data_IF_294687657082
#
_entry.id   IF_294687657082
#
_cell.length_a   1.000
_cell.length_b   1.000
_cell.length_c   1.000
_cell.angle_alpha   90.00
_cell.angle_beta   90.00
_cell.angle_gamma   90.00
#
_symmetry.space_group_name_H-M   'P 1'
#
loop_
_entity.id
_entity.type
_entity.pdbx_description
1 polymer ?
#
# COMPACT_ATOMS: atom_id res chain seq x y z
N UNK A 1 -54.06 0.86 30.88
CA UNK A 1 -53.04 1.76 29.95
C UNK A 1 -52.17 2.56 30.75
N UNK A 2 -52.54 3.78 31.93
CA UNK A 2 -51.74 4.08 32.32
C UNK A 2 -50.54 3.86 32.70
N UNK A 3 -50.56 2.28 33.55
CA UNK A 3 -49.34 2.02 33.71
C UNK A 3 -48.02 1.15 33.47
N UNK A 4 -48.52 0.55 32.29
CA UNK A 4 -47.49 0.54 31.14
C UNK A 4 -46.72 1.63 30.45
N UNK A 5 -47.47 2.55 30.52
CA UNK A 5 -46.73 3.83 30.21
C UNK A 5 -45.45 4.37 31.32
N UNK A 6 -45.84 3.96 32.61
CA UNK A 6 -45.10 4.53 33.55
C UNK A 6 -43.90 3.28 33.49
N UNK A 7 -44.05 2.23 33.81
CA UNK A 7 -42.88 1.43 33.73
C UNK A 7 -42.10 1.73 32.74
N UNK A 8 -42.62 2.12 31.30
CA UNK A 8 -41.10 2.04 30.07
C UNK A 8 -40.57 3.60 30.99
N UNK A 9 -41.23 4.43 31.31
CA UNK A 9 -40.87 5.46 31.66
C UNK A 9 -39.64 5.37 32.60
N UNK A 10 -40.25 5.08 33.93
CA UNK A 10 -39.19 4.29 34.40
C UNK A 10 -38.33 3.87 34.07
N UNK A 11 -37.67 2.73 32.79
CA UNK A 11 -37.29 2.12 32.22
C UNK A 11 -36.37 2.49 31.60
N UNK A 12 -36.77 3.69 30.81
CA UNK A 12 -36.12 4.57 30.49
C UNK A 12 -35.42 5.75 31.06
N UNK A 13 -35.77 6.18 32.46
CA UNK A 13 -35.62 7.17 33.33
C UNK A 13 -33.83 6.15 33.83
N UNK A 14 -34.34 5.33 34.03
CA UNK A 14 -33.10 4.24 34.54
C UNK A 14 -31.62 3.75 33.19
N UNK A 15 -31.62 3.81 32.15
CA UNK A 15 -31.74 3.80 30.79
C UNK A 15 -30.52 4.78 30.71
N UNK A 16 -31.26 6.26 30.51
CA UNK A 16 -30.89 7.08 30.48
C UNK A 16 -30.19 8.33 31.34
N UNK A 17 -30.26 8.07 32.70
CA UNK A 17 -29.57 8.38 34.11
C UNK A 17 -28.01 9.29 33.94
N UNK A 18 -27.88 10.02 33.36
CA UNK A 18 -26.31 11.07 32.70
C UNK A 18 -26.07 11.66 34.59
N UNK A 19 -26.36 10.86 35.73
CA UNK A 19 -25.77 10.97 36.85
C UNK A 19 -24.60 9.99 36.91
N UNK A 20 -24.67 8.43 36.51
CA UNK A 20 -23.51 7.77 36.68
C UNK A 20 -22.90 7.93 35.41
N UNK A 21 -22.19 8.78 35.24
CA UNK A 21 -21.02 8.92 34.37
C UNK A 21 -20.14 9.40 35.47
N UNK A 22 -19.25 8.18 35.74
CA UNK A 22 -18.21 7.91 35.86
C UNK A 22 -16.88 8.90 34.65
N UNK A 23 -16.70 10.06 35.23
CA UNK A 23 -15.71 10.34 34.37
C UNK A 23 -14.79 9.79 33.91
N UNK A 24 -14.99 9.61 32.34
CA UNK A 24 -13.80 9.13 31.36
C UNK A 24 -13.79 9.79 30.32
N UNK A 25 -12.41 10.31 29.76
CA UNK A 25 -12.84 11.20 28.66
C UNK A 25 -13.32 10.46 27.28
N UNK A 26 -13.47 11.12 26.39
CA UNK A 26 -14.67 10.89 25.41
C UNK A 26 -13.69 10.02 24.26
N UNK A 27 -14.13 9.05 23.75
CA UNK A 27 -13.92 8.72 22.37
C UNK A 27 -12.77 7.87 22.25
N UNK A 28 -12.51 6.73 22.43
CA UNK A 28 -11.70 5.75 22.79
C UNK A 28 -12.59 4.42 22.22
N UNK A 29 -12.84 4.28 20.82
CA UNK A 29 -13.48 2.66 20.66
C UNK A 29 -12.47 1.91 20.92
N UNK A 30 -13.11 0.80 21.82
CA UNK A 30 -12.49 -0.66 22.01
C UNK A 30 -11.89 -0.98 20.15
N UNK A 31 -10.86 -0.80 20.17
CA UNK A 31 -10.19 -1.82 19.18
C UNK A 31 -10.37 -3.43 19.59
N UNK A 32 -11.07 -4.15 18.20
CA UNK A 32 -11.20 -4.96 18.60
C UNK A 32 -9.91 -5.93 18.01
N UNK A 33 -9.32 -7.06 18.53
CA UNK A 33 -8.10 -7.81 17.79
C UNK A 33 -8.27 -7.72 17.02
N UNK A 34 -9.37 -8.60 15.67
CA UNK A 34 -10.24 -8.75 14.38
C UNK A 34 -9.58 -7.65 13.81
N UNK A 35 -9.83 -5.72 14.11
CA UNK A 35 -9.79 -4.65 13.68
C UNK A 35 -8.16 -4.70 12.89
N UNK A 36 -7.12 -4.34 14.80
CA UNK A 36 -5.74 -4.47 14.32
C UNK A 36 -5.42 -5.49 13.69
N UNK A 37 -5.83 -6.55 13.38
CA UNK A 37 -5.21 -7.26 12.85
C UNK A 37 -5.54 -6.94 11.24
N UNK A 38 -6.74 -6.94 10.68
CA UNK A 38 -7.09 -6.65 9.40
C UNK A 38 -6.25 -5.20 8.83
N UNK A 39 -5.85 -4.35 9.98
CA UNK A 39 -5.39 -2.80 9.31
C UNK A 39 -3.83 -3.35 9.49
N UNK A 40 -2.98 -4.04 10.08
CA UNK A 40 -2.03 -4.67 10.22
C UNK A 40 -1.72 -5.61 8.85
N UNK A 41 -2.86 -6.13 8.57
CA UNK A 41 -2.43 -6.98 6.69
C UNK A 41 -2.31 -5.94 5.73
N UNK A 42 -3.35 -4.61 6.09
CA UNK A 42 -3.90 -4.08 5.08
C UNK A 42 -2.33 -2.90 4.77
N UNK A 43 -1.36 -2.45 6.45
CA UNK A 43 -0.15 -2.10 6.27
C UNK A 43 0.56 -3.08 5.78
N UNK A 44 0.52 -4.19 6.03
CA UNK A 44 1.96 -5.00 5.79
C UNK A 44 1.63 -5.33 3.81
N UNK A 45 0.65 -5.55 3.43
CA UNK A 45 0.59 -5.54 2.11
C UNK A 45 1.01 -4.27 1.14
N UNK A 46 0.56 -3.17 1.86
CA UNK A 46 0.34 -1.69 1.40
C UNK A 46 2.34 -1.14 1.37
N UNK A 47 2.97 -1.09 2.01
CA UNK A 47 4.22 -1.89 2.55
C UNK A 47 5.34 -2.74 1.43
N UNK A 48 4.92 -4.00 1.55
CA UNK A 48 5.45 -4.54 0.41
C UNK A 48 5.18 -4.19 -1.45
N UNK A 49 3.73 -3.47 -1.46
CA UNK A 49 3.69 -3.26 -2.89
C UNK A 49 4.69 -2.12 -3.23
N UNK A 50 4.56 -1.30 -2.42
CA UNK A 50 6.20 0.09 -2.45
C UNK A 50 7.51 -0.57 -2.46
N UNK A 51 7.29 -1.54 -1.77
CA UNK A 51 8.77 -2.41 -1.70
C UNK A 51 9.37 -3.07 -3.05
N UNK A 52 8.48 -3.37 -3.41
CA UNK A 52 8.47 -4.25 -5.13
C UNK A 52 8.81 -3.10 -5.88
N UNK A 53 7.72 -2.01 -5.89
CA UNK A 53 7.64 -0.93 -6.83
C UNK A 53 9.43 -0.22 -7.04
N UNK A 54 9.51 0.07 -5.73
CA UNK A 54 11.08 0.69 -5.83
C UNK A 54 12.26 -0.67 -6.16
N UNK A 55 12.26 -1.37 -5.72
CA UNK A 55 12.83 -3.14 -5.95
C UNK A 55 12.74 -2.66 -7.53
N UNK A 56 11.68 -2.95 -8.12
CA UNK A 56 11.76 -2.53 -9.72
C UNK A 56 11.88 -1.77 -10.39
N UNK A 57 11.77 0.08 -10.02
CA UNK A 57 11.93 0.45 -10.71
C UNK A 57 13.81 0.73 -10.49
N UNK A 58 14.22 0.14 -8.97
CA UNK A 58 16.12 0.32 -9.45
C UNK A 58 16.15 -0.72 -10.01
N UNK A 59 15.73 -1.94 -10.45
CA UNK A 59 16.38 -2.34 -11.67
C UNK A 59 16.58 -2.62 -12.54
N UNK A 60 15.64 -2.02 -13.05
CA UNK A 60 14.99 -0.96 -14.71
C UNK A 60 16.17 -0.07 -14.72
N UNK A 61 16.20 0.92 -13.76
CA UNK A 61 18.13 1.68 -13.87
C UNK A 61 18.92 1.31 -13.85
N UNK A 62 19.09 0.31 -12.99
CA UNK A 62 20.37 -0.17 -13.07
C UNK A 62 20.84 -1.03 -14.65
N UNK A 63 19.86 -1.38 -15.02
CA UNK A 63 19.91 -2.30 -16.73
C UNK A 63 19.99 -1.27 -17.78
N UNK A 64 19.60 -0.35 -17.54
CA UNK A 64 19.51 0.87 -18.52
C UNK A 64 18.60 1.02 -19.42
N UNK A 65 17.36 0.22 -18.67
CA UNK A 65 15.95 0.00 -19.35
C UNK A 65 14.98 0.97 -18.60
N UNK A 66 13.71 1.44 -19.81
CA UNK A 66 12.75 1.77 -19.54
C UNK A 66 11.69 1.29 -19.74
N UNK A 67 10.80 0.84 -18.34
CA UNK A 67 9.73 -0.18 -18.24
C UNK A 67 8.53 0.46 -19.23
N UNK A 68 7.90 -0.39 -20.29
CA UNK A 68 6.99 0.01 -21.11
C UNK A 68 5.71 0.89 -20.81
N UNK A 69 5.29 0.70 -19.91
CA UNK A 69 4.20 1.81 -19.80
C UNK A 69 4.95 3.23 -18.69
N UNK A 70 6.54 3.66 -19.03
CA UNK A 70 6.81 4.87 -18.95
C UNK A 70 7.64 5.20 -20.38
N UNK A 71 7.94 4.14 -21.34
CA UNK A 71 8.34 4.64 -22.88
C UNK A 71 7.38 5.63 -23.48
N UNK A 72 8.16 7.03 -23.93
CA UNK A 72 7.68 8.30 -24.07
C UNK A 72 7.63 7.90 -26.02
N UNK A 73 6.39 7.46 -26.52
CA UNK A 73 6.29 7.33 -27.79
C UNK A 73 6.10 8.76 -28.63
N UNK A 74 5.72 9.50 -27.78
CA UNK A 74 5.72 10.93 -28.65
C UNK A 74 6.73 11.50 -29.47
N UNK A 75 5.86 11.51 -30.84
CA UNK A 75 7.53 12.08 -31.63
C UNK A 75 6.85 13.67 -31.99
N UNK A 76 7.68 14.83 -31.95
CA UNK A 76 7.24 16.10 -32.07
C UNK A 76 6.71 15.61 -33.42
N UNK A 77 5.54 17.36 -33.56
CA UNK A 77 5.63 17.74 -34.59
C UNK A 77 6.00 18.66 -35.91
N UNK A 78 7.77 18.60 -35.22
CA UNK A 78 8.03 19.37 -35.87
C UNK A 78 8.25 19.06 -37.26
N UNK A 79 8.35 18.96 -38.35
CA UNK A 79 8.84 19.28 -39.72
C UNK A 79 9.09 17.47 -40.06
N UNK A 80 10.01 17.46 -41.07
CA UNK A 80 10.79 16.45 -41.69
C UNK A 80 11.94 16.64 -40.35
N UNK A 81 11.92 15.54 -39.66
CA UNK A 81 12.76 15.23 -38.69
C UNK A 81 13.77 14.70 -39.25
N UNK A 82 15.36 14.56 -39.55
CA UNK A 82 16.09 13.56 -39.64
C UNK A 82 16.34 12.43 -38.97
N UNK A 83 17.42 11.63 -39.01
CA UNK A 83 17.62 10.20 -38.09
C UNK A 83 18.41 10.51 -36.72
N UNK A 84 19.11 11.68 -37.41
CA UNK A 84 19.92 12.51 -36.21
C UNK A 84 18.99 12.75 -34.33
N UNK A 85 18.28 13.73 -35.30
CA UNK A 85 17.17 14.55 -34.33
C UNK A 85 16.52 13.50 -33.64
N UNK A 86 15.86 12.76 -34.27
CA UNK A 86 14.93 11.33 -33.98
C UNK A 86 16.09 10.40 -32.71
N UNK A 87 17.33 10.37 -33.11
CA UNK A 87 18.20 9.65 -32.10
C UNK A 87 18.19 10.79 -30.66
N UNK A 88 18.59 11.90 -30.80
CA UNK A 88 18.25 12.96 -29.62
C UNK A 88 17.07 12.74 -28.66
N UNK A 89 16.09 12.95 -29.53
CA UNK A 89 14.76 13.28 -28.55
C UNK A 89 14.53 11.29 -28.31
N UNK A 90 14.51 10.53 -28.65
CA UNK A 90 14.46 9.05 -27.92
C UNK A 90 15.73 9.14 -26.51
N UNK A 91 16.93 9.53 -27.19
CA UNK A 91 17.85 9.98 -25.90
C UNK A 91 17.09 10.59 -24.62
N UNK A 92 16.98 12.18 -24.92
CA UNK A 92 16.02 13.03 -23.98
C UNK A 92 14.76 12.49 -23.57
N UNK A 93 14.09 11.73 -24.04
CA UNK A 93 12.58 11.10 -23.69
C UNK A 93 13.19 10.17 -23.04
N UNK A 94 14.09 9.31 -22.83
CA UNK A 94 14.53 7.94 -22.12
C UNK A 94 15.49 8.13 -20.72
N UNK A 95 16.04 9.40 -20.95
CA UNK A 95 16.51 10.44 -19.66
C UNK A 95 15.46 10.79 -19.18
N UNK A 96 14.39 11.21 -19.21
CA UNK A 96 13.28 12.46 -18.38
C UNK A 96 12.77 10.93 -17.90
N UNK A 97 12.45 10.09 -18.38
CA UNK A 97 11.91 8.53 -18.05
C UNK A 97 12.56 8.17 -16.72
N UNK A 98 13.78 7.84 -17.08
CA UNK A 98 14.78 7.48 -15.87
C UNK A 98 14.77 8.11 -14.81
N UNK A 99 15.16 9.60 -14.96
CA UNK A 99 14.67 11.05 -14.07
C UNK A 99 13.41 10.54 -12.94
N UNK A 100 12.49 10.72 -13.93
CA UNK A 100 11.25 10.35 -13.25
C UNK A 100 11.52 8.84 -12.50
N UNK A 101 11.72 7.92 -12.63
CA UNK A 101 11.88 6.62 -11.87
C UNK A 101 12.47 6.79 -10.66
N UNK A 102 13.48 7.52 -10.76
CA UNK A 102 14.08 7.95 -9.59
C UNK A 102 13.42 8.87 -8.46
N UNK A 103 12.91 9.80 -9.15
CA UNK A 103 11.71 10.20 -8.06
C UNK A 103 11.11 9.51 -7.62
N UNK A 104 10.26 8.71 -8.25
CA UNK A 104 9.35 7.94 -7.65
C UNK A 104 9.79 6.80 -6.79
N UNK A 105 11.22 6.15 -6.97
CA UNK A 105 11.99 5.77 -6.10
C UNK A 105 11.84 6.43 -4.58
N UNK A 106 12.24 7.62 -4.44
CA UNK A 106 12.56 8.61 -4.00
C UNK A 106 11.13 8.66 -2.91
N UNK A 107 10.20 9.10 -3.65
CA UNK A 107 8.95 9.17 -3.27
C UNK A 107 8.16 7.77 -2.67
N UNK A 108 8.35 6.73 -2.82
CA UNK A 108 8.11 5.82 -2.21
C UNK A 108 9.00 5.37 -1.06
N UNK A 109 10.21 5.93 -1.06
CA UNK A 109 11.08 5.64 0.02
C UNK A 109 10.26 6.48 1.34
N UNK A 110 10.58 7.64 0.88
CA UNK A 110 9.69 8.68 2.40
C UNK A 110 8.27 8.11 2.60
N UNK A 111 7.50 7.18 2.07
CA UNK A 111 6.43 7.42 2.50
C UNK A 111 6.24 5.70 3.56
N UNK A 112 7.87 5.08 2.92
CA UNK A 112 7.66 3.27 3.58
C UNK A 112 8.26 3.78 5.08
N UNK A 113 8.90 5.26 5.01
CA UNK A 113 9.03 4.95 6.24
C UNK A 113 7.85 5.10 7.42
N UNK A 114 7.38 6.58 7.11
CA UNK A 114 5.92 6.16 7.68
C UNK A 114 4.77 4.91 8.18
N UNK A 115 4.85 4.18 6.99
CA UNK A 115 4.29 3.02 7.05
C UNK A 115 4.53 2.16 7.78
N UNK A 116 6.02 2.04 8.41
CA UNK A 116 7.18 0.89 9.14
C UNK A 116 6.66 1.51 10.40
N UNK A 117 6.61 2.92 10.69
CA UNK A 117 6.21 3.52 11.79
C UNK A 117 4.74 2.69 12.52
N UNK A 118 4.15 2.60 11.54
CA UNK A 118 2.62 2.89 11.67
C UNK A 118 2.28 0.83 11.71
N UNK A 119 3.30 -0.05 11.58
CA UNK A 119 3.01 -0.90 11.24
C UNK A 119 3.74 -1.60 12.32
N UNK A 120 4.53 -0.78 13.17
CA UNK A 120 5.20 -1.00 14.83
C UNK A 120 4.27 -0.84 15.65
N UNK A 121 3.43 0.52 15.29
CA UNK A 121 2.47 0.84 16.44
C UNK A 121 1.37 -0.46 16.25
N UNK A 122 1.24 -0.69 15.03
CA UNK A 122 -0.01 -1.54 15.20
C UNK A 122 0.14 -3.05 15.94
N UNK A 123 1.64 -3.59 16.08
CA UNK A 123 1.94 -4.57 16.19
C UNK A 123 2.48 -4.35 17.82
N UNK A 124 2.48 -2.84 18.18
CA UNK A 124 2.29 -3.51 19.62
C UNK A 124 1.10 -3.00 20.56
N UNK A 125 -0.01 -2.10 19.71
CA UNK A 125 -1.10 -2.28 19.99
C UNK A 125 -1.90 -4.06 20.02
N UNK A 126 -1.55 -4.84 19.25
CA UNK A 126 -1.96 -6.17 19.44
C UNK A 126 -1.62 -6.94 20.30
N UNK A 127 -0.08 -6.82 20.73
CA UNK A 127 0.47 -7.29 21.78
C UNK A 127 -0.13 -7.61 23.30
N UNK A 128 -0.55 -5.74 23.35
CA UNK A 128 -1.07 -5.56 24.19
C UNK A 128 -2.27 -6.27 25.04
N UNK A 129 -3.24 -6.81 23.39
CA UNK A 129 -4.38 -7.69 23.80
C UNK A 129 -4.19 -8.87 23.28
N UNK A 130 -2.69 -9.70 23.10
CA UNK A 130 -2.77 -10.73 22.88
C UNK A 130 -2.70 -11.59 24.39
N UNK A 131 -4.21 -12.07 24.73
CA UNK A 131 -4.08 -13.01 25.89
C UNK A 131 -4.96 -14.34 25.23
N UNK A 132 -4.88 -14.89 23.90
CA UNK A 132 -5.99 -15.56 23.59
C UNK A 132 -5.49 -16.47 22.25
N UNK A 133 -5.53 -17.98 22.47
CA UNK A 133 -5.21 -18.67 21.18
C UNK A 133 -5.83 -18.53 19.81
N UNK A 134 -7.31 -17.79 20.33
CA UNK A 134 -7.63 -17.46 18.56
C UNK A 134 -7.12 -16.22 18.20
N UNK A 135 -6.54 -15.24 18.69
CA UNK A 135 -5.56 -14.30 18.19
C UNK A 135 -4.38 -14.93 16.87
N UNK A 136 -3.60 -15.93 17.64
CA UNK A 136 -2.30 -16.79 16.85
C UNK A 136 -3.13 -16.95 15.71
N UNK A 137 -4.28 -17.94 15.38
CA UNK A 137 -4.83 -18.66 14.54
C UNK A 137 -5.02 -17.20 13.68
N UNK A 138 -5.60 -16.37 13.86
CA UNK A 138 -6.15 -15.44 13.11
C UNK A 138 -4.26 -14.52 12.39
N UNK A 139 -3.64 -14.26 13.07
CA UNK A 139 -2.42 -13.99 12.81
C UNK A 139 -1.96 -15.11 11.87
N UNK A 140 -1.86 -16.20 11.99
CA UNK A 140 -1.00 -17.46 11.22
C UNK A 140 -1.90 -17.48 9.41
N UNK A 141 -3.09 -17.21 9.48
CA UNK A 141 -3.86 -16.77 8.69
C UNK A 141 -3.99 -15.39 7.55
N UNK A 142 -3.49 -14.44 8.52
CA UNK A 142 -2.85 -12.86 8.06
C UNK A 142 -1.44 -13.48 7.30
N UNK A 143 -1.07 -13.87 8.17
CA UNK A 143 0.96 -14.24 7.54
C UNK A 143 0.52 -14.82 5.64
N UNK A 144 -0.10 -15.88 6.12
CA UNK A 144 -0.11 -16.27 5.11
C UNK A 144 -0.98 -15.88 3.46
N UNK A 145 -1.94 -14.88 4.01
CA UNK A 145 -2.20 -13.65 2.92
C UNK A 145 -1.55 -13.12 2.93
N UNK A 146 -0.70 -12.70 3.74
CA UNK A 146 0.71 -11.62 3.01
C UNK A 146 1.42 -12.71 2.33
N UNK A 147 1.91 -13.69 2.65
CA UNK A 147 2.97 -14.46 1.54
C UNK A 147 2.36 -14.46 0.31
N UNK A 148 0.91 -15.33 0.53
CA UNK A 148 0.25 -15.59 -1.24
C UNK A 148 0.27 -14.11 -2.05
N UNK A 149 0.34 -12.56 -1.34
CA UNK A 149 0.04 -11.51 -1.70
C UNK A 149 1.58 -11.67 -2.72
N UNK A 150 2.82 -11.90 -1.47
CA UNK A 150 4.14 -11.20 -2.11
C UNK A 150 4.70 -12.52 -3.16
N UNK A 151 3.98 -13.40 -3.04
CA UNK A 151 3.72 -14.49 -4.47
C UNK A 151 3.71 -13.89 -5.58
N UNK A 152 2.22 -13.35 -5.45
CA UNK A 152 1.74 -12.69 -6.74
C UNK A 152 2.27 -11.64 -6.98
N UNK A 153 2.99 -10.53 -6.00
CA UNK A 153 3.56 -9.60 -6.51
C UNK A 153 4.88 -9.79 -7.40
N UNK A 154 5.58 -10.78 -6.63
CA UNK A 154 6.93 -11.43 -7.50
C UNK A 154 6.83 -11.89 -8.82
N UNK A 155 5.75 -12.67 -9.04
CA UNK A 155 5.19 -13.54 -9.99
C UNK A 155 5.10 -12.46 -11.30
N UNK A 156 4.43 -11.52 -11.35
CA UNK A 156 3.91 -10.38 -11.67
C UNK A 156 5.19 -9.19 -12.19
N UNK A 157 5.78 -8.66 -11.35
CA UNK A 157 7.08 -7.76 -11.67
C UNK A 157 8.30 -8.78 -12.44
N UNK A 158 8.50 -9.94 -12.23
CA UNK A 158 9.20 -11.05 -12.67
C UNK A 158 9.07 -10.84 -14.17
N UNK A 159 7.28 -11.34 -14.36
CA UNK A 159 7.13 -11.48 -16.25
C UNK A 159 7.04 -10.13 -16.94
N UNK A 160 6.90 -8.79 -16.12
CA UNK A 160 6.66 -7.68 -16.64
C UNK A 160 8.02 -7.12 -16.95
N UNK A 161 9.21 -7.33 -16.23
CA UNK A 161 10.40 -7.15 -16.55
C UNK A 161 11.05 -8.35 -17.31
N UNK A 162 10.99 -9.41 -17.98
CA UNK A 162 11.18 -10.27 -18.48
C UNK A 162 10.69 -10.23 -19.93
N UNK A 163 9.32 -9.73 -19.96
CA UNK A 163 8.59 -9.44 -20.87
C UNK A 163 9.22 -7.92 -21.05
N UNK A 164 9.69 -6.70 -20.97
CA UNK A 164 10.34 -5.58 -21.41
C UNK A 164 12.08 -6.17 -21.44
N UNK A 165 12.64 -6.97 -21.12
CA UNK A 165 13.86 -7.16 -21.13
C UNK A 165 14.03 -7.91 -22.70
N UNK A 166 13.11 -8.95 -23.33
CA UNK A 166 12.48 -9.46 -24.48
C UNK A 166 12.54 -8.18 -25.73
N UNK A 167 11.47 -7.25 -25.58
CA UNK A 167 11.21 -6.27 -25.85
C UNK A 167 12.54 -5.32 -26.69
N UNK A 168 13.85 -5.60 -25.26
CA UNK A 168 14.69 -4.47 -25.73
C UNK A 168 15.87 -5.28 -26.63
N UNK A 169 15.78 -6.43 -26.54
CA UNK A 169 16.34 -8.21 -27.53
C UNK A 169 16.19 -8.10 -28.86
N UNK A 170 14.59 -7.63 -28.89
CA UNK A 170 14.32 -7.45 -30.35
C UNK A 170 14.10 -6.22 -30.48
N UNK A 171 14.90 -5.22 -29.92
CA UNK A 171 14.77 -3.57 -30.64
C UNK A 171 13.02 -3.50 -30.80
N UNK A 172 12.34 -3.47 -30.08
CA UNK A 172 11.06 -3.26 -30.01
C UNK A 172 10.60 -2.00 -28.55
N UNK A 173 11.79 -0.66 -28.80
CA UNK A 173 12.20 0.20 -27.85
C UNK A 173 11.56 1.44 -28.26
#
# INVERSE_FOLDING_TARGET
MAERRRLWEQAAAELFDDTKISNGPPGAQMQTSSSIINQLEKARISELKKWWEMTSLTKYIKSGRVPSCLRILILPTLGDMDQDLLEEWRTQTADCSTKLMGTLITQAKSRMDEQIIKIEQLTKDLEKIVNQQEVSNQLAKMEERIKNKEEEIKSRKAHKFNRDKLDYEHGRT
#
